data_IF_119404621028
#
_entry.id   IF_119404621028
#
_cell.length_a   1.000
_cell.length_b   1.000
_cell.length_c   1.000
_cell.angle_alpha   90.00
_cell.angle_beta   90.00
_cell.angle_gamma   90.00
#
_symmetry.space_group_name_H-M   'P 1'
#
loop_
_entity.id
_entity.type
_entity.pdbx_description
1 polymer ?
#
# COMPACT_ATOMS: atom_id res chain seq x y z
N UNK A 1 9.48 -74.75 7.58
CA UNK A 1 8.33 -73.87 7.61
C UNK A 1 7.50 -75.04 7.93
N UNK A 2 6.56 -75.47 9.14
CA UNK A 2 6.50 -76.23 9.71
C UNK A 2 4.99 -75.81 8.55
N UNK A 3 4.45 -77.54 7.68
CA UNK A 3 3.29 -77.46 7.22
C UNK A 3 2.25 -77.82 7.94
N UNK A 4 1.10 -76.83 7.36
CA UNK A 4 -0.02 -76.85 8.90
C UNK A 4 -0.86 -77.48 8.22
N UNK A 5 -1.06 -78.66 8.83
CA UNK A 5 -2.48 -79.52 8.62
C UNK A 5 -3.63 -78.48 8.30
N UNK A 6 -4.53 -79.25 7.58
CA UNK A 6 -5.58 -78.81 7.45
C UNK A 6 -6.58 -78.76 8.65
N UNK A 7 -7.45 -77.58 9.16
CA UNK A 7 -7.91 -77.52 10.27
C UNK A 7 -9.61 -77.72 10.53
N UNK A 8 -10.13 -78.26 9.41
CA UNK A 8 -11.18 -78.88 8.88
C UNK A 8 -11.35 -80.18 9.47
N UNK A 9 -12.23 -80.65 10.71
CA UNK A 9 -11.98 -82.18 10.99
C UNK A 9 -12.49 -82.98 10.16
N UNK A 10 -12.56 -83.12 8.98
CA UNK A 10 -12.66 -84.31 7.65
C UNK A 10 -11.51 -84.39 7.18
N UNK A 11 -10.41 -83.55 7.02
CA UNK A 11 -9.09 -83.28 6.25
C UNK A 11 -8.03 -82.96 7.12
N UNK A 12 -8.02 -83.13 8.56
CA UNK A 12 -6.99 -82.92 9.27
C UNK A 12 -5.68 -83.82 8.77
N UNK A 13 -5.76 -84.89 8.17
CA UNK A 13 -4.79 -85.48 7.96
C UNK A 13 -4.22 -84.82 6.27
N UNK A 14 -4.37 -83.86 5.46
CA UNK A 14 -4.22 -83.36 4.51
C UNK A 14 -3.61 -81.76 5.04
N UNK A 15 -2.43 -81.69 3.95
CA UNK A 15 -1.85 -80.02 4.22
C UNK A 15 -2.12 -79.28 3.43
N UNK A 16 -2.32 -78.01 4.31
CA UNK A 16 -2.28 -76.50 3.94
C UNK A 16 -1.76 -76.18 2.18
N UNK A 17 -2.11 -76.27 0.89
CA UNK A 17 -1.16 -76.28 -0.24
C UNK A 17 -1.89 -74.91 -0.80
N UNK A 18 -3.15 -74.34 -0.83
CA UNK A 18 -3.64 -73.37 -1.76
C UNK A 18 -4.56 -72.24 -1.00
N UNK A 19 -4.31 -70.80 -1.16
CA UNK A 19 -4.75 -69.70 -0.79
C UNK A 19 -5.73 -69.06 -1.74
N UNK A 20 -6.89 -69.12 -0.98
CA UNK A 20 -8.20 -67.94 -1.70
C UNK A 20 -7.65 -66.61 -2.24
N UNK A 21 -7.57 -66.42 -3.77
CA UNK A 21 -7.47 -64.88 -3.69
C UNK A 21 -8.45 -64.14 -4.27
N UNK A 22 -9.57 -64.64 -4.53
CA UNK A 22 -10.52 -64.36 -4.81
C UNK A 22 -11.50 -63.18 -4.28
N UNK A 23 -11.48 -61.62 -4.94
CA UNK A 23 -12.04 -60.82 -4.34
C UNK A 23 -13.08 -60.81 -3.03
N UNK A 24 -13.83 -61.90 -3.90
CA UNK A 24 -15.83 -62.12 -3.38
C UNK A 24 -15.76 -62.54 -2.31
N UNK A 25 -14.78 -63.75 -2.29
CA UNK A 25 -14.96 -64.96 -1.61
C UNK A 25 -15.32 -64.23 0.22
N UNK A 26 -16.46 -64.79 0.80
CA UNK A 26 -16.61 -64.55 2.65
C UNK A 26 -15.62 -65.63 3.07
N UNK A 27 -15.73 -66.63 2.95
CA UNK A 27 -15.37 -67.73 3.87
C UNK A 27 -13.68 -67.52 4.87
N UNK A 28 -14.24 -67.78 5.98
CA UNK A 28 -13.43 -67.47 7.37
C UNK A 28 -12.04 -68.06 6.91
N UNK A 29 -11.62 -69.13 6.18
CA UNK A 29 -10.68 -69.75 6.44
C UNK A 29 -10.61 -69.40 4.74
N UNK A 30 -9.04 -68.73 4.78
CA UNK A 30 -8.68 -68.15 3.04
C UNK A 30 -7.51 -69.31 2.57
N UNK A 31 -7.03 -70.31 3.28
CA UNK A 31 -6.05 -71.29 3.24
C UNK A 31 -6.86 -72.86 3.40
N UNK A 32 -6.31 -73.75 2.41
CA UNK A 32 -6.73 -75.24 2.70
C UNK A 32 -6.43 -75.91 1.85
N UNK A 33 -6.31 -77.06 2.37
CA UNK A 33 -6.22 -78.21 1.15
C UNK A 33 -6.61 -78.48 0.12
N UNK A 34 -6.36 -79.59 -0.69
CA UNK A 34 -7.36 -79.53 -1.99
C UNK A 34 -9.03 -79.48 -1.89
N UNK A 35 -9.61 -80.16 -1.12
CA UNK A 35 -10.64 -80.28 -0.54
C UNK A 35 -11.59 -79.46 -0.02
N UNK A 36 -10.89 -78.42 0.78
CA UNK A 36 -11.48 -77.40 1.43
C UNK A 36 -12.05 -76.63 -0.37
N UNK A 37 -11.09 -76.76 -1.10
CA UNK A 37 -11.35 -75.85 -2.62
C UNK A 37 -12.01 -76.72 -3.27
N UNK A 38 -12.68 -77.78 -3.11
CA UNK A 38 -13.82 -78.75 -3.69
C UNK A 38 -15.04 -78.32 -3.05
N UNK A 39 -14.78 -77.61 -1.94
CA UNK A 39 -16.17 -77.77 -0.91
C UNK A 39 -16.53 -76.46 -0.84
N UNK A 40 -15.62 -75.49 -0.33
CA UNK A 40 -15.94 -74.29 -0.03
C UNK A 40 -15.33 -72.91 -0.73
N UNK A 41 -14.88 -73.43 -1.75
CA UNK A 41 -13.95 -72.69 -2.62
C UNK A 41 -13.92 -72.75 -4.44
N UNK A 42 -14.90 -74.04 -4.40
CA UNK A 42 -15.16 -74.60 -5.59
C UNK A 42 -14.87 -73.65 -6.89
N UNK A 43 -15.49 -72.46 -6.71
CA UNK A 43 -15.52 -70.98 -7.96
C UNK A 43 -14.23 -70.54 -7.88
N UNK A 44 -13.90 -70.60 -6.77
CA UNK A 44 -12.93 -69.43 -6.57
C UNK A 44 -11.77 -69.45 -6.94
N UNK A 45 -11.01 -68.25 -7.69
CA UNK A 45 -9.00 -67.98 -7.96
C UNK A 45 -8.44 -68.73 -6.91
N UNK A 46 -7.32 -69.45 -7.30
CA UNK A 46 -6.74 -70.18 -5.97
C UNK A 46 -5.78 -69.65 -6.48
N UNK A 47 -4.56 -69.67 -5.66
CA UNK A 47 -2.98 -69.59 -6.08
C UNK A 47 -1.98 -70.68 -4.77
N UNK A 48 -1.46 -71.38 -5.64
CA UNK A 48 -0.54 -72.37 -4.24
C UNK A 48 0.29 -71.39 -3.19
N UNK A 49 0.68 -71.65 -1.80
CA UNK A 49 1.15 -70.79 -1.19
C UNK A 49 2.66 -70.10 -1.57
N UNK A 50 3.31 -70.82 -2.58
CA UNK A 50 4.44 -70.21 -3.08
C UNK A 50 4.67 -69.27 -3.94
N UNK A 51 3.24 -69.74 -4.72
CA UNK A 51 2.81 -68.75 -5.81
C UNK A 51 2.41 -67.55 -5.07
N UNK A 52 2.00 -67.31 -4.00
CA UNK A 52 1.15 -66.38 -3.45
C UNK A 52 2.08 -65.91 -2.51
N UNK A 53 3.00 -66.26 -2.21
CA UNK A 53 4.40 -65.68 -1.63
C UNK A 53 5.39 -64.39 -2.39
N UNK A 54 5.68 -65.44 -3.61
CA UNK A 54 6.25 -64.66 -4.50
C UNK A 54 5.70 -63.29 -5.06
N UNK A 55 4.25 -63.10 -5.50
CA UNK A 55 3.19 -62.41 -5.62
C UNK A 55 3.30 -61.24 -4.47
N UNK A 56 3.43 -61.73 -3.42
CA UNK A 56 2.93 -61.01 -2.11
C UNK A 56 4.64 -59.99 -2.06
N UNK A 57 5.52 -60.81 -2.21
CA UNK A 57 7.05 -60.23 -2.29
C UNK A 57 6.92 -58.87 -3.03
N UNK A 58 6.81 -59.87 -4.42
CA UNK A 58 6.78 -59.00 -5.70
C UNK A 58 6.11 -57.52 -5.09
N UNK A 59 4.86 -57.72 -4.84
CA UNK A 59 3.81 -56.55 -4.80
C UNK A 59 4.67 -55.29 -3.78
N UNK A 60 4.99 -55.85 -2.71
CA UNK A 60 5.68 -55.29 -1.64
C UNK A 60 6.98 -54.27 -2.19
N UNK A 61 7.66 -55.24 -2.76
CA UNK A 61 9.04 -55.03 -3.81
C UNK A 61 8.56 -53.22 -4.21
N UNK A 62 6.94 -53.28 -5.34
CA UNK A 62 7.29 -52.66 -5.80
C UNK A 62 6.10 -51.24 -5.35
N UNK A 63 5.71 -51.30 -3.85
CA UNK A 63 5.30 -50.13 -2.84
C UNK A 63 6.43 -49.78 -2.55
N UNK A 64 7.58 -50.47 -1.91
CA UNK A 64 8.70 -49.93 -1.42
C UNK A 64 9.64 -48.81 -2.57
N UNK A 65 9.10 -49.07 -4.15
CA UNK A 65 9.58 -48.26 -4.61
C UNK A 65 8.88 -47.02 -4.75
N UNK A 66 7.65 -46.46 -4.15
CA UNK A 66 7.20 -45.33 -4.30
C UNK A 66 7.71 -44.62 -3.49
N UNK A 67 8.57 -43.87 -4.10
CA UNK A 67 9.43 -42.51 -3.34
C UNK A 67 7.65 -41.40 -3.15
N UNK A 68 7.81 -40.91 -2.32
CA UNK A 68 7.31 -39.95 -2.09
C UNK A 68 8.31 -38.40 -1.85
N UNK A 69 7.88 -37.66 -2.98
CA UNK A 69 8.66 -36.81 -3.31
C UNK A 69 8.17 -35.38 -2.50
N UNK A 70 9.25 -34.91 -1.38
CA UNK A 70 8.96 -33.46 -0.14
C UNK A 70 8.17 -32.64 -0.97
N UNK A 71 7.51 -31.74 -0.79
CA UNK A 71 6.90 -30.82 -0.94
C UNK A 71 7.72 -29.89 -1.13
N UNK A 72 8.64 -28.95 -2.09
CA UNK A 72 9.59 -28.21 -1.89
C UNK A 72 8.81 -27.00 -1.62
N UNK A 73 9.29 -26.35 -0.56
CA UNK A 73 9.31 -24.65 -0.12
C UNK A 73 9.35 -23.58 -0.93
N UNK A 74 9.93 -24.12 -2.74
CA UNK A 74 9.80 -23.40 -3.35
C UNK A 74 8.99 -22.17 -3.97
N UNK A 75 7.02 -22.93 -3.53
CA UNK A 75 6.49 -21.92 -4.39
C UNK A 75 6.25 -21.16 -3.16
N UNK A 76 6.12 -21.55 -1.62
CA UNK A 76 6.28 -20.71 -0.57
C UNK A 76 7.11 -19.58 -0.52
N UNK A 77 8.05 -19.83 -0.81
CA UNK A 77 9.13 -18.61 -0.74
C UNK A 77 9.76 -17.66 -1.81
N UNK A 78 8.77 -18.41 -2.82
CA UNK A 78 8.49 -17.39 -4.17
C UNK A 78 7.33 -16.70 -3.88
N UNK A 79 6.78 -17.15 -3.44
CA UNK A 79 5.11 -16.15 -2.71
C UNK A 79 5.64 -15.04 -2.04
N UNK A 80 6.23 -15.71 -0.51
CA UNK A 80 6.67 -14.59 0.11
C UNK A 80 7.73 -13.46 -0.61
N UNK A 81 7.95 -13.87 -0.85
CA UNK A 81 9.14 -12.55 -1.78
C UNK A 81 8.68 -11.64 -2.81
N UNK A 82 7.30 -12.37 -3.30
CA UNK A 82 6.59 -11.64 -4.16
C UNK A 82 5.71 -10.34 -3.39
N UNK A 83 5.04 -10.83 -2.38
CA UNK A 83 4.26 -9.94 -0.86
C UNK A 83 5.14 -9.16 -0.77
N UNK A 84 6.22 -9.46 -0.29
CA UNK A 84 7.19 -8.38 0.45
C UNK A 84 7.71 -7.07 -0.41
N UNK A 85 8.24 -7.66 -1.92
CA UNK A 85 8.27 -6.92 -3.00
C UNK A 85 7.12 -5.63 -3.27
N UNK A 86 5.73 -6.29 -3.14
CA UNK A 86 4.72 -5.57 -3.45
C UNK A 86 4.54 -4.69 -2.25
N UNK A 87 4.82 -5.18 -1.38
CA UNK A 87 4.71 -4.36 0.08
C UNK A 87 5.50 -3.44 0.12
N UNK A 88 6.70 -3.73 -0.36
CA UNK A 88 7.79 -2.32 -0.17
C UNK A 88 7.78 -0.85 -1.41
N UNK A 89 7.12 -1.48 -2.23
CA UNK A 89 6.92 -0.64 -3.28
C UNK A 89 5.27 0.01 -2.83
N UNK A 90 4.49 -0.57 -2.20
CA UNK A 90 3.20 0.58 -2.28
C UNK A 90 3.89 1.05 -0.86
N UNK A 91 4.64 1.25 0.28
CA UNK A 91 4.87 1.89 1.25
C UNK A 91 6.12 2.84 0.51
N UNK A 92 6.98 2.66 -0.60
CA UNK A 92 7.78 3.62 -1.01
C UNK A 92 6.62 4.67 -2.06
N UNK A 93 5.31 4.53 -2.47
CA UNK A 93 4.80 4.89 -3.30
C UNK A 93 3.57 5.83 -2.24
N UNK A 94 3.75 5.44 -1.26
CA UNK A 94 3.05 6.10 0.05
C UNK A 94 3.88 7.32 0.38
N UNK A 95 5.06 6.74 0.70
CA UNK A 95 6.35 7.60 0.85
C UNK A 95 6.44 9.23 0.41
N UNK A 96 6.61 8.76 -1.14
CA UNK A 96 6.69 9.70 -1.96
C UNK A 96 5.51 10.76 -1.82
N UNK A 97 4.41 10.45 -2.19
CA UNK A 97 2.98 11.54 -1.79
C UNK A 97 3.31 12.36 -1.03
N UNK A 98 3.39 11.50 0.49
CA UNK A 98 3.61 12.37 1.36
C UNK A 98 4.36 13.47 1.56
N UNK A 99 5.79 13.05 0.64
CA UNK A 99 7.29 14.01 1.00
C UNK A 99 6.74 14.86 -0.43
N UNK A 100 5.93 14.72 -1.42
CA UNK A 100 5.80 15.69 -2.00
C UNK A 100 4.86 17.00 -1.88
N UNK A 101 3.32 16.14 -1.16
CA UNK A 101 2.58 16.90 0.05
C UNK A 101 3.40 17.85 0.61
N UNK A 102 4.02 17.43 1.05
CA UNK A 102 4.74 18.11 2.73
C UNK A 102 5.69 19.19 1.60
N UNK A 103 6.24 19.04 0.64
CA UNK A 103 7.16 20.09 -0.11
C UNK A 103 6.43 21.05 -1.18
N UNK A 104 5.37 20.88 -1.62
CA UNK A 104 4.64 21.62 -1.96
C UNK A 104 3.81 22.69 -0.87
N UNK A 105 3.03 21.98 0.58
CA UNK A 105 2.86 23.10 1.03
C UNK A 105 3.68 24.05 1.82
N UNK A 106 4.73 23.42 1.90
CA UNK A 106 6.24 24.03 2.61
C UNK A 106 6.69 25.65 1.09
N UNK A 107 6.70 24.86 0.36
CA UNK A 107 7.21 26.12 -0.93
C UNK A 107 6.21 27.48 -0.76
N UNK A 108 4.99 26.78 -0.57
CA UNK A 108 3.59 27.88 -0.58
C UNK A 108 3.80 28.80 0.69
N UNK A 109 3.94 28.40 1.88
CA UNK A 109 4.42 29.12 3.03
C UNK A 109 5.80 30.30 3.02
N UNK A 110 6.51 29.47 2.44
CA UNK A 110 8.22 29.86 2.62
C UNK A 110 7.82 31.20 1.94
N UNK A 111 7.47 30.85 0.59
CA UNK A 111 7.21 32.05 -0.42
C UNK A 111 6.28 33.15 -0.09
N UNK A 112 5.08 32.83 0.63
CA UNK A 112 4.39 33.97 1.48
C UNK A 112 5.27 34.71 2.75
N UNK A 113 5.88 34.35 3.24
CA UNK A 113 6.84 34.34 4.74
C UNK A 113 7.73 35.78 3.58
N UNK A 114 8.61 34.96 3.11
CA UNK A 114 9.88 35.70 2.12
C UNK A 114 9.38 37.10 1.34
N UNK A 115 8.26 37.12 0.83
CA UNK A 115 7.63 38.49 0.62
C UNK A 115 7.01 39.51 1.93
N UNK A 116 7.03 38.91 2.87
CA UNK A 116 5.99 39.39 3.86
C UNK A 116 7.78 40.31 4.30
N UNK A 117 8.77 39.48 4.63
CA UNK A 117 9.77 40.03 5.13
C UNK A 117 10.66 40.85 4.50
N UNK A 118 10.43 40.87 2.79
CA UNK A 118 10.99 41.85 1.98
C UNK A 118 10.27 43.09 1.53
N UNK A 119 9.05 42.59 1.90
CA UNK A 119 8.18 44.47 2.14
C UNK A 119 8.66 44.67 3.50
N UNK A 120 8.58 44.33 4.42
CA UNK A 120 8.92 44.53 5.56
C UNK A 120 10.60 45.93 5.99
N UNK A 121 11.58 44.80 5.44
CA UNK A 121 12.90 45.40 5.03
C UNK A 121 12.93 46.75 4.46
N UNK A 122 12.00 46.25 2.97
CA UNK A 122 12.11 47.92 2.24
C UNK A 122 11.46 48.82 3.08
N UNK A 123 10.39 48.65 3.30
CA UNK A 123 9.66 50.15 4.46
C UNK A 123 10.90 50.62 5.65
N UNK A 124 11.21 49.60 6.15
CA UNK A 124 11.95 50.14 6.93
C UNK A 124 13.49 50.58 6.93
N UNK A 125 13.80 50.31 5.60
CA UNK A 125 14.83 51.15 4.69
C UNK A 125 14.77 52.53 4.38
N UNK A 126 12.86 52.46 3.77
CA UNK A 126 12.79 53.58 3.82
C UNK A 126 12.29 54.53 4.81
N UNK A 127 11.62 54.03 5.37
CA UNK A 127 11.82 54.81 7.02
C UNK A 127 12.70 55.62 7.36
N UNK A 128 13.91 54.69 7.54
CA UNK A 128 15.26 55.13 7.94
C UNK A 128 16.27 56.22 7.28
N UNK A 129 15.84 55.99 5.53
CA UNK A 129 16.46 56.91 4.68
C UNK A 129 15.67 58.23 4.99
N UNK A 130 13.99 58.09 5.06
CA UNK A 130 13.77 59.76 5.30
C UNK A 130 14.23 60.26 6.86
N UNK A 131 14.55 59.32 7.81
CA UNK A 131 14.98 60.12 8.92
C UNK A 131 16.50 60.74 8.79
N UNK A 132 17.36 59.54 8.22
CA UNK A 132 18.72 59.82 8.21
C UNK A 132 19.24 60.94 7.61
N UNK A 133 18.30 61.69 6.78
CA UNK A 133 18.98 63.20 6.07
C UNK A 133 18.14 64.23 7.47
N UNK A 134 17.70 63.88 8.62
CA UNK A 134 17.00 64.67 9.76
C UNK A 134 18.22 64.43 10.95
N UNK A 135 19.36 63.59 10.90
CA UNK A 135 20.29 63.79 12.14
C UNK A 135 20.69 64.47 12.61
N UNK A 136 21.37 65.85 11.97
CA UNK A 136 21.79 66.99 12.04
C UNK A 136 20.90 68.17 13.26
N UNK A 137 19.58 68.10 13.55
CA UNK A 137 18.84 68.99 13.95
C UNK A 137 19.25 69.86 15.12
N UNK A 138 20.34 69.46 15.92
CA UNK A 138 20.82 69.09 17.12
C UNK A 138 21.90 70.85 16.76
N UNK A 139 22.07 71.11 15.74
CA UNK A 139 22.91 72.47 14.78
C UNK A 139 22.06 73.48 14.08
N UNK A 140 20.84 73.58 13.98
CA UNK A 140 20.01 74.32 13.28
C UNK A 140 20.84 75.59 12.99
N UNK A 141 21.77 76.33 12.95
CA UNK A 141 22.81 77.08 12.95
C UNK A 141 23.83 76.83 11.79
N UNK A 142 24.39 75.70 12.05
CA UNK A 142 25.11 75.15 11.53
C UNK A 142 25.22 74.35 9.88
N UNK A 143 23.94 74.51 9.76
CA UNK A 143 23.46 73.56 8.16
C UNK A 143 22.83 74.56 7.22
N UNK A 144 22.99 74.54 6.02
CA UNK A 144 22.92 74.73 4.63
C UNK A 144 21.38 75.45 4.88
N UNK A 145 21.15 76.35 3.68
CA UNK A 145 19.66 76.84 3.25
C UNK A 145 18.84 75.45 2.55
N UNK A 146 19.54 74.61 2.16
CA UNK A 146 18.87 73.73 1.85
C UNK A 146 18.27 72.80 2.64
N UNK A 147 19.21 72.06 3.52
CA UNK A 147 19.22 71.49 4.45
C UNK A 147 17.26 72.09 5.78
N UNK A 148 17.77 73.25 5.94
CA UNK A 148 17.22 74.20 6.72
C UNK A 148 15.83 73.87 5.75
N UNK A 149 15.45 73.78 4.56
CA UNK A 149 13.77 73.98 4.01
C UNK A 149 13.84 72.69 3.86
N UNK A 150 14.17 71.72 3.67
CA UNK A 150 14.03 70.23 4.04
C UNK A 150 13.36 69.72 5.00
N UNK A 151 14.32 70.40 6.07
CA UNK A 151 14.05 70.13 7.85
C UNK A 151 12.27 71.21 7.71
N UNK A 152 11.70 72.14 7.52
CA UNK A 152 10.80 72.77 6.88
C UNK A 152 9.33 72.05 6.68
N UNK A 153 10.18 71.61 5.41
CA UNK A 153 9.16 70.83 4.61
C UNK A 153 8.69 69.18 5.68
N UNK A 154 9.93 68.77 5.90
CA UNK A 154 9.43 67.18 6.99
C UNK A 154 8.76 67.68 7.57
N UNK A 155 8.65 68.78 8.77
CA UNK A 155 7.57 69.19 10.19
C UNK A 155 6.55 69.89 9.27
N UNK A 156 6.38 70.20 8.49
CA UNK A 156 5.09 70.41 7.98
C UNK A 156 3.83 69.13 7.55
N UNK A 157 5.07 67.97 7.13
CA UNK A 157 4.41 67.12 6.64
C UNK A 157 4.46 65.37 7.48
N UNK A 158 5.31 65.82 8.80
CA UNK A 158 5.84 64.60 9.87
C UNK A 158 4.05 64.11 10.21
N UNK A 159 3.00 65.33 10.39
CA UNK A 159 1.76 64.25 11.18
C UNK A 159 1.53 63.45 9.83
N UNK A 160 1.37 63.73 9.02
CA UNK A 160 0.59 62.57 7.60
C UNK A 160 1.56 61.67 7.32
N UNK A 161 3.25 61.58 7.56
CA UNK A 161 4.12 61.18 7.74
C UNK A 161 4.03 60.02 8.48
N UNK A 162 3.49 60.04 9.73
CA UNK A 162 3.80 59.29 10.90
C UNK A 162 2.28 58.51 11.31
N UNK A 163 1.17 58.93 10.48
CA UNK A 163 -0.01 58.42 10.30
C UNK A 163 -0.06 56.99 9.30
N UNK A 164 0.69 57.51 7.91
CA UNK A 164 1.18 56.88 7.00
C UNK A 164 1.85 55.45 7.52
N UNK A 165 3.04 55.95 8.45
CA UNK A 165 3.68 55.06 8.47
C UNK A 165 3.39 53.61 9.73
N UNK A 166 2.24 54.35 10.75
CA UNK A 166 1.00 53.99 11.61
C UNK A 166 0.15 52.78 10.96
N UNK A 167 -0.91 53.23 9.65
CA UNK A 167 -1.05 52.42 8.95
C UNK A 167 -0.76 51.63 8.32
N UNK A 168 0.69 51.44 7.99
CA UNK A 168 1.55 50.24 7.16
C UNK A 168 1.94 49.57 8.82
N UNK A 169 1.85 49.66 9.52
CA UNK A 169 2.24 48.47 10.73
C UNK A 169 0.90 48.21 11.04
N UNK A 170 -0.07 48.85 11.00
CA UNK A 170 -0.98 47.66 11.06
C UNK A 170 -1.33 47.14 9.93
N UNK A 171 -1.52 47.36 9.00
CA UNK A 171 -1.55 46.40 7.81
C UNK A 171 -0.81 45.53 7.27
N UNK A 172 0.76 45.02 8.36
CA UNK A 172 1.55 44.42 8.21
C UNK A 172 1.79 43.24 9.38
N UNK A 173 0.67 43.91 10.72
CA UNK A 173 -0.05 43.16 11.45
C UNK A 173 -1.07 42.10 11.34
N UNK A 174 -2.06 42.14 10.39
CA UNK A 174 -3.35 42.44 9.85
C UNK A 174 -2.48 41.34 8.84
N UNK A 175 -1.58 41.44 8.29
CA UNK A 175 -1.37 40.49 6.80
C UNK A 175 -0.26 39.22 7.76
N UNK A 176 0.32 39.37 8.98
CA UNK A 176 1.06 38.26 9.98
C UNK A 176 -0.06 37.64 10.38
N UNK A 177 -1.54 38.18 10.74
CA UNK A 177 -2.26 37.10 11.67
C UNK A 177 -2.83 36.66 10.27
N UNK A 178 -3.60 37.09 9.38
CA UNK A 178 -3.87 36.13 7.87
C UNK A 178 -2.89 34.83 7.74
N UNK A 179 -1.39 35.18 7.06
CA UNK A 179 -0.42 34.27 7.34
C UNK A 179 -0.12 33.01 8.51
N UNK A 180 -0.42 33.27 9.19
CA UNK A 180 -0.92 33.32 10.63
C UNK A 180 -1.84 31.44 10.92
N UNK A 181 -3.28 32.13 10.37
CA UNK A 181 -4.11 31.49 10.11
C UNK A 181 -4.14 30.76 8.73
N UNK A 182 -3.81 31.28 7.81
CA UNK A 182 -3.55 30.21 6.54
C UNK A 182 -2.50 28.85 6.83
N UNK A 183 -1.11 29.19 7.54
CA UNK A 183 -0.62 27.97 8.27
C UNK A 183 -1.34 26.78 8.97
N UNK A 184 -2.36 27.23 10.03
CA UNK A 184 -3.42 26.57 10.44
C UNK A 184 -4.54 26.02 9.64
N UNK A 185 -5.06 26.71 9.02
CA UNK A 185 -5.49 25.82 7.80
C UNK A 185 -5.16 25.10 6.79
N UNK A 186 -3.78 25.06 6.39
CA UNK A 186 -2.62 24.22 5.81
C UNK A 186 -2.35 22.88 6.60
N UNK A 187 -1.94 22.95 7.63
CA UNK A 187 -1.83 21.90 8.90
C UNK A 187 -3.39 21.27 9.03
N UNK A 188 -4.80 21.56 9.33
CA UNK A 188 -5.83 21.40 9.01
C UNK A 188 -6.24 20.39 7.47
N UNK A 189 -5.60 20.84 6.79
CA UNK A 189 -6.01 20.25 5.46
C UNK A 189 -5.18 18.92 5.33
N UNK A 190 -3.50 19.01 5.71
CA UNK A 190 -2.57 17.91 5.88
C UNK A 190 -3.20 16.78 6.72
N UNK A 191 -3.78 16.97 7.68
CA UNK A 191 -4.46 16.12 8.92
C UNK A 191 -5.74 15.64 8.15
N UNK A 192 -6.19 16.22 7.40
CA UNK A 192 -7.73 15.94 6.93
C UNK A 192 -7.33 14.75 5.80
N UNK A 193 -6.29 15.22 4.52
CA UNK A 193 -5.64 14.30 3.56
C UNK A 193 -5.21 13.04 4.80
N UNK A 194 -4.23 13.47 5.30
CA UNK A 194 -3.74 11.88 6.05
C UNK A 194 -4.91 10.93 6.77
N UNK A 195 -5.83 11.45 6.93
CA UNK A 195 -7.21 10.79 7.33
C UNK A 195 -7.83 9.86 6.73
N UNK A 196 -7.87 10.76 5.56
CA UNK A 196 -8.74 9.84 4.13
C UNK A 196 -8.03 8.73 3.70
N UNK A 197 -6.68 9.44 3.56
CA UNK A 197 -5.78 8.18 3.19
C UNK A 197 -5.42 6.74 4.13
N UNK A 198 -5.39 7.40 5.36
CA UNK A 198 -5.59 6.09 6.06
C UNK A 198 -7.33 5.21 6.34
N UNK A 199 -8.06 5.88 6.20
CA UNK A 199 -9.56 5.18 5.84
C UNK A 199 -9.42 4.57 4.60
N UNK A 200 -8.59 5.00 3.49
CA UNK A 200 -9.08 4.20 2.01
C UNK A 200 -7.65 3.02 2.09
N UNK A 201 -6.95 2.97 3.12
CA UNK A 201 -5.88 1.80 3.40
C UNK A 201 -6.49 0.94 4.08
N UNK A 202 -7.19 1.47 5.27
CA UNK A 202 -8.27 0.56 6.08
C UNK A 202 -9.14 -0.17 4.91
N UNK A 203 -9.93 0.19 4.44
CA UNK A 203 -11.22 -0.09 3.54
C UNK A 203 -10.63 -0.80 2.79
N UNK A 204 -9.75 -0.79 2.13
CA UNK A 204 -8.97 -1.68 1.67
C UNK A 204 -8.46 -3.07 1.84
N UNK A 205 -7.82 -2.52 3.19
CA UNK A 205 -7.24 -4.15 3.59
C UNK A 205 -8.43 -4.56 4.26
N UNK A 206 -9.30 -4.45 4.43
CA UNK A 206 -10.62 -5.02 5.03
C UNK A 206 -12.08 -5.72 4.03
N UNK A 207 -11.72 -4.96 2.76
CA UNK A 207 -12.55 -5.56 1.24
C UNK A 207 -11.55 -6.87 0.98
N UNK A 208 -10.68 -6.72 1.16
CA UNK A 208 -10.15 -8.11 0.47
C UNK A 208 -9.94 -9.49 1.20
N UNK A 209 -10.99 -9.23 2.20
CA UNK A 209 -11.15 -10.46 2.86
C UNK A 209 -12.42 -11.30 3.15
N UNK A 210 -13.44 -10.88 1.74
CA UNK A 210 -14.53 -11.60 2.01
C UNK A 210 -15.08 -12.50 -0.04
N UNK A 211 -14.28 -13.34 0.19
CA UNK A 211 -15.19 -14.20 -0.53
C UNK A 211 -13.99 -16.11 -0.18
N UNK A 212 -14.05 -16.48 0.75
CA UNK A 212 -14.25 -17.96 1.03
C UNK A 212 -15.56 -18.23 0.99
N UNK A 213 -16.15 -18.39 -0.21
CA UNK A 213 -17.49 -19.39 -0.35
C UNK A 213 -17.11 -20.81 -0.59
N UNK A 214 -17.04 -21.48 0.61
CA UNK A 214 -17.25 -22.98 0.71
C UNK A 214 -18.21 -23.63 -0.70
N UNK A 215 -17.49 -24.18 -1.71
CA UNK A 215 -18.11 -24.65 -2.80
C UNK A 215 -17.34 -26.18 -2.78
N UNK A 216 -17.55 -27.27 -2.03
CA UNK A 216 -17.54 -28.34 -2.86
C UNK A 216 -18.53 -28.72 -3.48
N UNK A 217 -18.32 -28.72 -4.74
CA UNK A 217 -18.78 -30.13 -5.61
C UNK A 217 -18.13 -30.26 -7.24
N UNK A 218 -18.60 -31.45 -7.69
CA UNK A 218 -17.54 -31.39 -8.99
C UNK A 218 -18.83 -30.68 -10.06
N UNK A 219 -18.06 -30.40 -10.95
CA UNK A 219 -18.01 -30.85 -12.53
C UNK A 219 -17.60 -29.92 -13.55
N UNK A 220 -16.91 -29.93 -14.85
CA UNK A 220 -16.91 -29.47 -15.64
C UNK A 220 -17.22 -30.23 -17.07
N UNK A 221 -17.56 -29.78 -18.42
CA UNK A 221 -17.77 -28.81 -18.95
C UNK A 221 -18.47 -28.46 -19.93
N UNK A 222 -18.90 -26.99 -20.36
CA UNK A 222 -19.00 -26.90 -21.59
C UNK A 222 -19.60 -25.13 -22.23
N UNK A 223 -19.06 -24.54 -22.66
CA UNK A 223 -19.14 -23.50 -23.95
C UNK A 223 -19.97 -22.47 -23.99
N UNK A 224 -19.88 -20.77 -23.82
CA UNK A 224 -19.44 -20.24 -24.71
C UNK A 224 -21.05 -19.05 -24.93
N UNK A 225 -21.42 -18.15 -24.82
CA UNK A 225 -21.43 -16.93 -25.75
C UNK A 225 -20.96 -15.47 -25.29
N UNK A 226 -21.01 -14.51 -26.48
CA UNK A 226 -19.71 -13.70 -26.36
C UNK A 226 -20.74 -12.24 -25.95
N UNK A 227 -19.64 -11.67 -24.46
CA UNK A 227 -19.80 -9.84 -24.76
C UNK A 227 -20.81 -9.23 -25.12
N UNK A 228 -20.69 -7.76 -24.91
CA UNK A 228 -19.53 -6.95 -24.75
C UNK A 228 -19.75 -5.44 -23.43
N UNK A 229 -18.67 -5.48 -23.47
CA UNK A 229 -17.95 -3.83 -22.79
C UNK A 229 -18.21 -3.38 -21.50
N UNK A 230 -17.14 -3.89 -20.66
CA UNK A 230 -16.99 -2.25 -19.96
C UNK A 230 -15.06 -2.39 -19.95
N UNK A 231 -14.34 -1.93 -21.07
CA UNK A 231 -13.13 -1.32 -20.19
C UNK A 231 -13.85 -0.14 -19.33
N UNK A 232 -13.26 -0.17 -18.25
CA UNK A 232 -13.19 0.84 -17.25
C UNK A 232 -11.54 1.11 -17.61
N UNK A 233 -12.20 1.80 -18.67
CA UNK A 233 -11.35 3.36 -18.50
C UNK A 233 -11.13 3.99 -17.82
N UNK A 234 -10.19 3.92 -16.58
CA UNK A 234 -9.89 5.22 -15.54
C UNK A 234 -8.05 5.34 -15.30
N UNK A 235 -7.64 5.83 -17.00
CA UNK A 235 -7.00 6.63 -17.02
C UNK A 235 -6.99 7.59 -18.26
N UNK A 236 -7.32 8.93 -17.53
CA UNK A 236 -7.78 10.10 -18.00
C UNK A 236 -9.34 10.35 -17.99
N UNK A 237 -9.15 11.03 -16.77
CA UNK A 237 -10.38 11.94 -16.60
C UNK A 237 -10.25 12.40 -15.22
N UNK A 238 -9.16 13.77 -15.03
CA UNK A 238 -8.97 14.93 -13.93
C UNK A 238 -7.61 15.68 -15.24
N UNK A 239 -8.28 15.97 -16.45
CA UNK A 239 -7.16 16.34 -17.23
C UNK A 239 -8.16 18.06 -17.03
N UNK A 240 -9.10 18.32 -16.75
CA UNK A 240 -9.79 19.99 -16.47
C UNK A 240 -8.42 20.58 -16.44
N UNK A 241 -7.53 21.53 -17.34
CA UNK A 241 -7.11 22.47 -17.98
C UNK A 241 -7.82 23.77 -16.45
N UNK A 242 -7.71 23.17 -15.78
CA UNK A 242 -7.56 25.11 -14.90
C UNK A 242 -6.14 25.27 -15.03
N UNK A 243 -5.42 25.58 -16.32
CA UNK A 243 -4.72 26.79 -16.44
C UNK A 243 -5.69 28.40 -15.47
N UNK A 244 -4.99 27.92 -14.37
CA UNK A 244 -5.25 29.30 -13.38
C UNK A 244 -4.28 30.28 -14.03
N UNK A 245 -5.20 31.36 -14.55
CA UNK A 245 -4.94 32.65 -15.23
C UNK A 245 -3.43 33.08 -13.91
N UNK A 246 -2.21 33.29 -13.95
CA UNK A 246 -1.50 34.00 -13.71
C UNK A 246 -1.97 35.05 -14.23
N UNK A 247 -2.48 35.58 -13.49
CA UNK A 247 -2.71 37.60 -14.08
C UNK A 247 -1.42 37.96 -13.17
N UNK A 248 -0.61 37.96 -14.72
CA UNK A 248 0.65 39.13 -13.79
C UNK A 248 -0.09 40.20 -13.85
N UNK A 249 -0.07 40.82 -12.23
CA UNK A 249 -0.12 42.18 -11.77
C UNK A 249 0.90 41.94 -10.38
N UNK A 250 2.61 42.61 -11.13
CA UNK A 250 3.84 42.49 -10.13
C UNK A 250 2.97 44.31 -9.96
N UNK A 251 2.24 44.24 -8.42
CA UNK A 251 2.25 45.09 -7.62
C UNK A 251 2.75 44.98 -6.14
N UNK A 252 4.24 45.74 -5.83
CA UNK A 252 4.16 45.97 -4.70
C UNK A 252 3.16 46.24 -3.86
N UNK A 253 2.72 45.77 -2.62
CA UNK A 253 1.63 46.31 -2.08
C UNK A 253 1.62 47.90 -1.91
N UNK A 254 3.07 48.28 -1.37
CA UNK A 254 2.83 50.01 -1.65
C UNK A 254 3.81 50.02 -3.18
N UNK A 255 2.86 49.80 -4.08
CA UNK A 255 3.78 51.02 -5.63
C UNK A 255 3.40 52.55 -5.53
N UNK A 256 4.49 53.25 -5.10
CA UNK A 256 4.55 54.80 -5.51
C UNK A 256 3.85 54.41 -6.86
N UNK A 257 2.75 55.63 -6.36
CA UNK A 257 1.77 56.46 -7.16
C UNK A 257 2.53 58.22 -6.75
N UNK A 258 2.96 58.92 -8.05
CA UNK A 258 3.85 59.54 -8.74
C UNK A 258 5.02 59.21 -8.68
N UNK A 259 6.38 59.32 -9.94
CA UNK A 259 5.64 60.16 -10.77
C UNK A 259 5.10 59.74 -12.04
#
# INVERSE_FOLDING_TARGET
>A
MDLINCQNPNHDSQKNKYICVDPICQAQQKIGCADCFLEDHVTHQRKTVEQFHDQVKQKLDSFDQIEFQPIANEVQQDLEKQIEKELENCLSCIQYRFTSIKSDLKSMLDGENDKLLESYNALQENKNHELDSLKNVNEVHSISQEELNDLVKFYQEAPKIQKNYIKASEIFQDEKQKIKLKKQKYLCKLRAIMQGLMKDFNDLMTTKNLQYDDFSEFETPQKSSMSPNKMSSFVESTRSSRRFYMNQSKKLLFGRKNE
#
